data_IF_776494675364
#
_entry.id   IF_776494675364
#
_cell.length_a   1.000
_cell.length_b   1.000
_cell.length_c   1.000
_cell.angle_alpha   90.00
_cell.angle_beta   90.00
_cell.angle_gamma   90.00
#
_symmetry.space_group_name_H-M   'P 1'
#
loop_
_entity.id
_entity.type
_entity.pdbx_description
1 polymer ?
#
# COMPACT_ATOMS: atom_id res chain seq x y z
N UNK A 1 -45.07 46.71 39.38
CA UNK A 1 -43.77 46.05 38.50
C UNK A 1 -44.19 44.73 37.69
N UNK A 2 -43.53 44.52 36.55
CA UNK A 2 -44.23 43.44 35.37
C UNK A 2 -42.74 42.54 34.87
N UNK A 3 -42.45 41.31 35.95
CA UNK A 3 -41.54 40.32 35.78
C UNK A 3 -41.69 39.74 34.22
N UNK A 4 -40.69 40.19 33.63
CA UNK A 4 -40.47 39.29 32.34
C UNK A 4 -39.54 38.25 32.69
N UNK A 5 -40.18 36.69 32.49
CA UNK A 5 -39.06 35.68 32.57
C UNK A 5 -38.84 35.48 31.02
N UNK A 6 -37.15 35.13 31.09
CA UNK A 6 -36.65 35.02 29.80
C UNK A 6 -36.05 33.59 29.87
N UNK A 7 -37.04 32.66 28.95
CA UNK A 7 -36.75 31.17 29.10
C UNK A 7 -35.26 31.27 28.01
N UNK A 8 -34.37 30.30 28.95
CA UNK A 8 -33.57 29.98 27.65
C UNK A 8 -33.61 28.66 26.94
N UNK A 9 -33.95 28.40 25.97
CA UNK A 9 -34.01 27.28 25.39
C UNK A 9 -32.98 26.63 24.56
N UNK A 10 -32.00 26.15 25.40
CA UNK A 10 -30.74 25.57 25.42
C UNK A 10 -31.01 24.09 23.99
N UNK A 11 -30.51 24.10 22.70
CA UNK A 11 -31.12 22.81 22.30
C UNK A 11 -29.78 22.30 22.35
N UNK A 12 -29.92 21.40 22.60
CA UNK A 12 -28.81 20.01 22.83
C UNK A 12 -28.85 19.31 21.47
N UNK A 13 -27.79 19.76 20.80
CA UNK A 13 -27.29 19.00 19.60
C UNK A 13 -26.92 17.83 19.53
N UNK A 14 -27.51 16.21 19.44
CA UNK A 14 -27.23 15.04 19.86
C UNK A 14 -26.35 14.95 18.85
N UNK A 15 -25.26 14.41 18.74
CA UNK A 15 -23.90 14.11 17.78
C UNK A 15 -24.56 12.54 17.80
N UNK A 16 -24.88 11.93 16.20
CA UNK A 16 -25.18 10.60 15.55
C UNK A 16 -23.48 10.12 16.08
N UNK A 17 -23.97 8.68 16.51
CA UNK A 17 -22.70 8.26 16.85
C UNK A 17 -21.93 7.72 15.53
N UNK A 18 -20.61 8.30 14.89
CA UNK A 18 -20.06 7.62 14.48
C UNK A 18 -19.81 6.13 14.00
N UNK A 19 -20.46 5.21 13.16
CA UNK A 19 -20.28 4.04 13.00
C UNK A 19 -18.81 4.01 12.43
N UNK A 20 -17.79 3.32 12.71
CA UNK A 20 -16.55 3.47 11.90
C UNK A 20 -16.88 2.45 10.77
N UNK A 21 -16.69 3.26 9.70
CA UNK A 21 -16.95 2.17 8.14
C UNK A 21 -15.96 1.07 8.50
N UNK A 22 -16.54 -0.30 7.39
CA UNK A 22 -16.19 -1.17 7.25
C UNK A 22 -14.95 -1.08 7.05
N UNK A 23 -13.74 -1.30 7.92
CA UNK A 23 -12.20 -1.67 7.45
C UNK A 23 -12.40 -2.61 6.23
N UNK A 24 -11.45 -1.84 5.13
CA UNK A 24 -11.70 -2.81 3.71
C UNK A 24 -10.10 -3.15 3.60
N UNK A 25 -9.95 -4.25 4.74
CA UNK A 25 -8.45 -4.58 4.00
C UNK A 25 -8.43 -5.81 3.29
N UNK A 26 -7.14 -6.14 2.47
CA UNK A 26 -7.17 -7.14 1.53
C UNK A 26 -5.31 -7.14 1.66
N UNK A 27 -5.16 -8.33 1.79
CA UNK A 27 -3.44 -8.80 1.79
C UNK A 27 -3.32 -10.14 1.20
N UNK A 28 -2.55 -10.47 0.95
CA UNK A 28 -2.06 -11.93 0.58
C UNK A 28 -0.92 -12.83 1.19
N UNK A 29 -1.16 -14.01 0.98
CA UNK A 29 0.32 -14.78 1.81
C UNK A 29 0.77 -15.63 0.83
N UNK A 30 2.17 -16.04 0.56
CA UNK A 30 2.47 -16.67 -0.58
C UNK A 30 3.55 -17.76 -0.57
N UNK A 31 3.46 -18.83 -0.51
CA UNK A 31 4.43 -20.00 0.42
C UNK A 31 5.44 -20.18 -1.21
N UNK A 32 6.52 -20.83 -1.98
CA UNK A 32 6.99 -21.60 -2.59
C UNK A 32 7.42 -22.88 -2.10
N UNK A 33 7.49 -23.84 -2.86
CA UNK A 33 8.49 -25.32 -2.82
C UNK A 33 8.63 -26.08 -3.63
N UNK A 34 9.76 -27.08 -3.69
CA UNK A 34 9.87 -27.67 -5.21
C UNK A 34 9.98 -28.97 -4.42
N UNK A 35 9.17 -30.01 -5.17
CA UNK A 35 9.14 -31.09 -4.82
C UNK A 35 9.27 -32.23 -6.29
N UNK A 36 9.96 -33.19 -6.35
CA UNK A 36 10.45 -34.08 -7.33
C UNK A 36 10.17 -33.89 -8.96
N UNK A 37 10.88 -32.35 -8.61
CA UNK A 37 11.21 -31.81 -10.12
C UNK A 37 9.82 -30.76 -10.48
N UNK A 38 9.52 -30.28 -9.48
CA UNK A 38 8.25 -29.70 -9.63
C UNK A 38 7.92 -28.41 -8.35
N UNK A 39 8.11 -27.54 -9.30
CA UNK A 39 8.09 -26.27 -8.51
C UNK A 39 6.81 -25.55 -7.94
N UNK A 40 6.02 -25.40 -6.46
CA UNK A 40 4.90 -25.29 -6.18
C UNK A 40 4.77 -24.07 -5.91
N UNK A 41 4.06 -22.98 -5.71
CA UNK A 41 3.47 -21.45 -5.49
C UNK A 41 2.12 -22.25 -4.70
N UNK A 42 1.49 -21.54 -3.56
CA UNK A 42 0.33 -21.01 -3.06
C UNK A 42 0.47 -19.96 -3.08
N UNK A 43 -0.58 -19.20 -3.42
CA UNK A 43 -0.70 -17.93 -2.97
C UNK A 43 -2.89 -17.81 -2.47
N UNK A 44 -2.60 -17.20 -1.08
CA UNK A 44 -3.91 -17.07 -0.25
C UNK A 44 -3.96 -15.55 -0.45
N UNK A 45 -4.98 -15.16 -0.77
CA UNK A 45 -5.58 -13.50 -0.73
C UNK A 45 -6.83 -13.52 0.05
N UNK A 46 -6.51 -12.58 1.17
CA UNK A 46 -7.91 -12.59 1.86
C UNK A 46 -8.15 -10.92 1.70
N UNK A 47 -9.43 -11.17 1.89
CA UNK A 47 -10.67 -9.61 1.81
C UNK A 47 -11.89 -9.46 2.91
N UNK A 48 -11.34 -8.69 3.60
CA UNK A 48 -12.41 -8.12 4.43
C UNK A 48 -13.28 -7.38 3.92
N UNK A 49 -14.87 -7.79 3.98
CA UNK A 49 -15.90 -7.28 3.63
C UNK A 49 -16.83 -6.75 5.11
N UNK A 50 -16.38 -6.79 6.23
CA UNK A 50 -17.08 -6.49 7.09
C UNK A 50 -18.20 -7.26 7.98
N UNK A 51 -18.08 -8.90 7.08
CA UNK A 51 -18.80 -9.84 8.13
C UNK A 51 -18.24 -10.50 9.09
N UNK A 52 -19.12 -10.76 9.71
CA UNK A 52 -18.71 -11.70 11.63
C UNK A 52 -19.66 -12.87 11.69
N UNK A 53 -18.27 -13.64 12.22
CA UNK A 53 -18.79 -15.27 12.35
C UNK A 53 -20.10 -15.11 13.41
N UNK A 54 -21.28 -15.39 13.37
CA UNK A 54 -22.78 -15.35 13.90
C UNK A 54 -22.11 -16.63 14.93
N UNK A 55 -21.35 -17.14 15.16
CA UNK A 55 -20.88 -18.12 16.13
C UNK A 55 -19.94 -17.95 17.12
N UNK A 56 -18.95 -16.67 17.12
CA UNK A 56 -18.71 -16.63 17.82
C UNK A 56 -18.00 -14.54 17.46
N UNK A 57 -18.96 -14.29 17.37
CA UNK A 57 -18.79 -12.68 16.88
C UNK A 57 -16.99 -12.17 16.28
N UNK A 58 -16.08 -12.98 15.97
CA UNK A 58 -15.11 -13.13 14.97
C UNK A 58 -15.02 -12.20 13.35
N UNK A 59 -13.98 -11.74 13.09
CA UNK A 59 -14.20 -11.01 11.57
C UNK A 59 -14.18 -12.50 10.74
N UNK A 60 -14.92 -12.63 9.61
CA UNK A 60 -14.50 -13.49 8.75
C UNK A 60 -14.21 -13.02 7.78
N UNK A 61 -13.74 -13.31 7.00
CA UNK A 61 -12.49 -13.40 5.87
C UNK A 61 -12.49 -14.11 4.38
N UNK A 62 -13.21 -13.28 2.99
CA UNK A 62 -12.79 -14.09 2.17
C UNK A 62 -11.31 -14.54 2.09
N UNK A 63 -11.27 -15.86 1.60
CA UNK A 63 -9.96 -16.11 1.26
C UNK A 63 -9.72 -16.72 0.06
N UNK A 64 -9.58 -16.31 -1.01
CA UNK A 64 -9.11 -16.71 -2.54
C UNK A 64 -7.82 -17.86 -2.82
N UNK A 65 -7.66 -19.18 -2.62
CA UNK A 65 -6.62 -19.56 -2.80
C UNK A 65 -6.29 -20.33 -4.00
N UNK A 66 -5.02 -20.02 -4.36
CA UNK A 66 -3.98 -20.33 -5.92
C UNK A 66 -3.19 -21.31 -5.57
N UNK A 67 -3.10 -22.45 -6.25
CA UNK A 67 -1.97 -22.87 -6.32
C UNK A 67 -1.42 -23.12 -7.51
N UNK A 68 -0.20 -23.37 -7.69
CA UNK A 68 0.53 -23.28 -8.99
C UNK A 68 1.16 -24.94 -9.06
N UNK A 69 2.08 -25.50 -10.06
CA UNK A 69 2.38 -26.34 -10.27
C UNK A 69 3.34 -26.91 -11.40
N UNK A 70 4.88 -26.06 -10.89
CA UNK A 70 4.82 -25.97 -12.42
C UNK A 70 5.97 -27.06 -12.58
N UNK A 71 5.99 -28.10 -13.69
CA UNK A 71 6.90 -29.09 -13.74
C UNK A 71 8.26 -28.41 -14.35
N UNK A 72 9.54 -28.78 -13.61
CA UNK A 72 10.37 -27.81 -14.24
C UNK A 72 11.25 -28.45 -15.64
N UNK A 73 11.11 -29.25 -15.59
CA UNK A 73 11.41 -30.38 -17.00
C UNK A 73 10.83 -30.16 -18.26
N UNK A 74 10.09 -29.84 -18.15
CA UNK A 74 8.56 -29.82 -19.04
C UNK A 74 8.30 -28.24 -19.37
N UNK A 75 8.27 -27.88 -18.17
CA UNK A 75 7.45 -26.12 -17.66
C UNK A 75 6.06 -26.00 -18.05
N UNK A 76 5.15 -27.46 -18.05
CA UNK A 76 4.05 -28.06 -17.88
C UNK A 76 3.47 -27.11 -16.57
N UNK A 77 2.51 -26.43 -16.27
CA UNK A 77 2.05 -25.64 -15.29
C UNK A 77 0.35 -26.29 -14.72
N UNK A 78 0.31 -27.01 -13.84
CA UNK A 78 -1.30 -27.15 -13.43
C UNK A 78 -1.77 -26.12 -12.73
N UNK A 79 -2.66 -25.96 -12.58
CA UNK A 79 -3.53 -24.91 -11.48
C UNK A 79 -4.65 -24.82 -11.01
N UNK A 80 -4.31 -24.96 -9.66
CA UNK A 80 -5.81 -25.19 -8.74
C UNK A 80 -6.38 -23.66 -8.25
N UNK A 81 -7.47 -23.52 -8.30
CA UNK A 81 -8.09 -22.15 -7.37
C UNK A 81 -9.33 -22.45 -6.56
N UNK A 82 -8.93 -21.93 -5.53
CA UNK A 82 -11.10 -22.16 -4.41
C UNK A 82 -10.80 -20.97 -3.97
N UNK A 83 -12.07 -20.77 -3.85
CA UNK A 83 -12.79 -19.78 -2.94
C UNK A 83 -13.27 -20.29 -1.42
N UNK A 84 -12.44 -19.94 -0.41
CA UNK A 84 -12.86 -20.26 0.72
C UNK A 84 -13.90 -19.19 2.52
N UNK A 85 -13.81 -19.02 3.19
CA UNK A 85 -13.70 -18.58 4.25
C UNK A 85 -12.78 -18.78 5.45
N UNK A 86 -11.96 -17.97 5.83
CA UNK A 86 -10.88 -17.77 7.20
C UNK A 86 -11.48 -17.02 8.56
N UNK A 87 -10.67 -17.24 9.59
CA UNK A 87 -11.22 -16.62 10.74
C UNK A 87 -9.57 -16.37 11.15
N UNK A 88 -9.14 -14.97 11.55
CA UNK A 88 -8.09 -15.46 12.61
C UNK A 88 -8.66 -15.63 13.57
N UNK A 89 -7.51 -16.59 14.38
CA UNK A 89 -7.99 -17.36 15.74
C UNK A 89 -6.47 -17.37 16.32
N UNK A 90 -6.17 -16.56 17.52
CA UNK A 90 -4.79 -17.25 17.92
C UNK A 90 -3.54 -16.69 17.55
N UNK A 91 -3.81 -16.07 16.54
CA UNK A 91 -2.75 -15.19 15.70
C UNK A 91 -2.66 -16.16 14.47
N UNK A 92 -3.32 -16.94 13.92
CA UNK A 92 -3.70 -17.49 12.69
C UNK A 92 -4.85 -17.46 11.94
N UNK A 93 -4.80 -17.95 10.63
CA UNK A 93 -5.54 -18.00 9.46
C UNK A 93 -6.03 -19.63 9.80
N UNK A 94 -7.07 -19.74 9.40
CA UNK A 94 -7.06 -21.40 9.00
C UNK A 94 -8.73 -21.43 8.24
N UNK A 95 -8.61 -22.14 7.22
CA UNK A 95 -9.90 -22.16 6.03
C UNK A 95 -10.06 -23.47 5.49
N UNK A 96 -11.18 -24.05 4.90
CA UNK A 96 -11.43 -25.36 4.80
C UNK A 96 -11.26 -25.03 3.09
N UNK A 97 -10.48 -26.08 2.21
CA UNK A 97 -10.14 -26.50 1.10
C UNK A 97 -10.69 -27.54 0.71
N UNK A 98 -11.73 -28.32 1.36
CA UNK A 98 -12.76 -29.51 0.87
C UNK A 98 -11.81 -30.65 0.83
N UNK A 99 -12.67 -31.78 1.02
CA UNK A 99 -12.33 -33.29 0.72
C UNK A 99 -11.07 -33.48 1.84
N UNK A 100 -11.42 -32.90 2.81
CA UNK A 100 -10.55 -32.97 4.49
C UNK A 100 -9.23 -31.84 4.19
N UNK A 101 -9.29 -30.91 3.00
CA UNK A 101 -8.34 -30.30 2.64
C UNK A 101 -8.24 -29.22 3.57
N UNK A 102 -6.99 -28.37 4.05
CA UNK A 102 -7.27 -27.06 4.44
C UNK A 102 -6.51 -26.36 4.40
N UNK A 103 -6.12 -25.39 4.73
CA UNK A 103 -5.03 -24.13 4.74
C UNK A 103 -4.75 -23.72 6.25
N UNK A 104 -3.41 -23.87 7.20
CA UNK A 104 -3.23 -22.80 8.70
C UNK A 104 -1.87 -22.38 8.14
N UNK A 105 -2.22 -20.48 8.32
CA UNK A 105 -1.40 -19.77 8.28
C UNK A 105 -1.52 -18.73 9.54
N UNK A 106 0.20 -18.74 9.36
CA UNK A 106 0.78 -18.72 10.89
C UNK A 106 1.73 -17.42 10.08
N UNK A 107 1.30 -16.06 10.50
CA UNK A 107 2.22 -14.84 9.49
C UNK A 107 3.57 -14.56 10.23
N UNK A 108 3.94 -15.32 11.21
CA UNK A 108 4.74 -14.83 12.07
C UNK A 108 5.01 -13.79 13.18
N UNK A 109 5.66 -13.39 13.93
CA UNK A 109 6.24 -12.61 14.65
C UNK A 109 7.22 -11.91 14.80
N UNK A 110 7.80 -10.81 15.09
CA UNK A 110 8.70 -9.79 14.67
C UNK A 110 8.97 -9.10 16.49
N UNK A 111 9.81 -9.21 17.07
CA UNK A 111 10.00 -8.47 18.46
C UNK A 111 10.11 -6.95 17.74
N UNK A 112 9.96 -6.30 19.04
CA UNK A 112 10.08 -4.52 19.30
C UNK A 112 11.54 -4.11 18.01
N UNK A 113 12.58 -4.97 18.07
CA UNK A 113 13.78 -4.44 16.95
C UNK A 113 13.40 -4.86 16.10
N UNK A 114 12.48 -5.48 15.30
CA UNK A 114 11.91 -6.05 13.98
C UNK A 114 12.62 -7.37 13.54
N UNK A 115 13.18 -7.76 14.40
CA UNK A 115 13.82 -9.23 14.28
C UNK A 115 13.11 -10.28 14.89
N UNK A 116 13.00 -11.17 13.47
CA UNK A 116 11.88 -11.92 13.24
C UNK A 116 12.22 -13.25 14.58
N UNK A 117 11.63 -13.49 15.13
CA UNK A 117 10.80 -14.76 16.15
C UNK A 117 10.60 -15.35 16.17
N UNK A 118 9.46 -15.27 15.33
CA UNK A 118 8.85 -16.05 14.50
C UNK A 118 8.57 -16.17 12.84
N UNK A 119 9.40 -16.74 12.15
CA UNK A 119 9.10 -16.86 10.50
C UNK A 119 7.92 -17.17 10.03
N UNK A 120 6.71 -17.56 10.73
CA UNK A 120 5.64 -17.46 10.07
C UNK A 120 5.10 -18.91 9.45
N UNK A 121 4.29 -19.67 9.24
CA UNK A 121 4.25 -21.18 8.52
C UNK A 121 2.53 -21.33 8.02
N UNK A 122 3.04 -21.26 6.59
CA UNK A 122 2.02 -22.07 5.71
C UNK A 122 1.82 -23.14 5.70
N UNK A 123 0.77 -24.08 5.87
CA UNK A 123 0.56 -25.41 5.63
C UNK A 123 -0.70 -25.14 4.93
N UNK A 124 -0.34 -26.14 3.79
CA UNK A 124 -1.89 -26.11 2.88
C UNK A 124 -1.77 -28.06 2.49
N UNK A 125 -2.51 -28.30 3.31
CA UNK A 125 -2.84 -30.07 3.17
C UNK A 125 -3.12 -30.38 1.61
N UNK A 126 -3.58 -29.69 0.83
CA UNK A 126 -3.71 -30.00 -0.15
C UNK A 126 -2.17 -30.48 -1.23
N UNK A 127 -1.77 -31.17 -1.67
CA UNK A 127 -0.88 -31.38 -2.21
C UNK A 127 -0.61 -31.05 -3.34
N UNK A 128 -1.20 -30.87 -4.33
CA UNK A 128 -1.06 -29.29 -5.02
C UNK A 128 -0.25 -28.26 -4.75
N UNK A 129 -0.14 -27.72 -4.05
CA UNK A 129 -0.43 -26.46 -2.92
C UNK A 129 1.21 -26.31 -2.57
N UNK A 130 2.19 -25.65 -2.24
CA UNK A 130 3.18 -25.11 -1.67
C UNK A 130 2.60 -24.95 -0.13
N UNK A 131 3.40 -25.61 0.93
CA UNK A 131 3.74 -25.43 2.07
C UNK A 131 5.32 -24.47 2.77
N UNK A 132 5.04 -23.83 3.45
CA UNK A 132 6.49 -22.99 3.67
C UNK A 132 6.53 -21.46 4.69
N UNK A 133 7.25 -20.96 4.66
CA UNK A 133 7.58 -19.96 5.29
C UNK A 133 6.67 -18.97 4.31
N UNK A 134 5.82 -18.11 4.27
CA UNK A 134 5.07 -17.27 3.85
C UNK A 134 5.73 -16.17 3.86
N UNK A 135 5.40 -15.58 2.90
CA UNK A 135 5.95 -14.10 2.25
C UNK A 135 4.56 -13.48 2.52
N UNK A 136 4.06 -12.63 3.74
CA UNK A 136 3.08 -11.74 3.79
C UNK A 136 2.91 -10.18 2.96
N UNK A 137 1.63 -10.10 2.07
CA UNK A 137 1.91 -8.83 1.98
C UNK A 137 0.51 -8.13 1.91
N UNK A 138 0.81 -6.97 2.36
CA UNK A 138 -0.55 -5.99 2.98
C UNK A 138 -1.28 -5.35 1.22
N UNK A 139 -2.11 -5.70 0.24
CA UNK A 139 -2.27 -5.43 -0.35
C UNK A 139 -1.94 -5.41 -1.68
N UNK A 140 -1.47 -6.52 -2.35
CA UNK A 140 -0.37 -6.75 -3.42
C UNK A 140 -1.65 -8.52 -3.66
N UNK A 141 -2.20 -8.76 -4.27
CA UNK A 141 -2.63 -9.84 -4.71
C UNK A 141 -1.49 -10.41 -6.10
N UNK A 142 -0.84 -10.78 -5.82
CA UNK A 142 0.38 -11.20 -6.98
C UNK A 142 -0.22 -11.92 -7.86
N UNK A 143 -0.11 -12.02 -9.17
CA UNK A 143 -0.79 -12.23 -10.58
C UNK A 143 -0.88 -14.02 -10.68
N UNK A 144 -1.87 -14.66 -11.02
CA UNK A 144 -2.07 -16.24 -11.10
C UNK A 144 -1.08 -16.38 -12.10
N UNK A 145 -0.17 -17.24 -12.49
CA UNK A 145 0.40 -18.08 -13.37
C UNK A 145 -0.55 -19.00 -13.44
N UNK A 146 -1.06 -18.63 -15.31
CA UNK A 146 -1.18 -19.35 -16.04
C UNK A 146 -2.18 -18.56 -17.22
N UNK A 147 -1.57 -18.36 -18.57
CA UNK A 147 -1.13 -18.91 -19.46
C UNK A 147 -0.33 -18.22 -20.08
N UNK A 148 1.07 -18.50 -20.96
CA UNK A 148 1.84 -17.93 -21.63
C UNK A 148 1.03 -18.50 -22.91
N UNK A 149 0.54 -18.22 -23.85
CA UNK A 149 0.78 -18.04 -25.36
C UNK A 149 2.10 -18.28 -25.34
N UNK A 150 2.59 -19.70 -26.79
CA UNK A 150 3.36 -19.29 -27.41
C UNK A 150 4.24 -17.77 -27.57
N UNK A 151 5.62 -18.12 -27.24
CA UNK A 151 6.58 -16.87 -27.60
C UNK A 151 6.05 -15.75 -28.84
N UNK A 152 5.17 -14.95 -28.43
CA UNK A 152 5.27 -13.80 -28.91
C UNK A 152 6.09 -13.06 -28.24
N UNK A 153 7.16 -12.13 -28.67
CA UNK A 153 8.12 -11.53 -27.98
C UNK A 153 7.06 -10.39 -27.26
N UNK A 154 7.38 -10.78 -25.74
CA UNK A 154 6.38 -9.79 -24.80
C UNK A 154 7.62 -8.84 -24.74
N UNK A 155 7.81 -7.44 -24.75
CA UNK A 155 8.70 -6.37 -24.52
C UNK A 155 8.84 -6.67 -22.77
N UNK A 156 9.53 -6.27 -22.02
CA UNK A 156 9.94 -6.44 -20.95
C UNK A 156 8.58 -5.42 -20.37
N UNK A 157 7.79 -5.88 -19.14
CA UNK A 157 7.60 -4.93 -18.06
C UNK A 157 8.87 -3.92 -18.20
N UNK A 158 8.59 -2.72 -18.90
CA UNK A 158 9.90 -1.63 -18.49
C UNK A 158 10.41 -1.82 -17.22
N UNK A 159 11.61 -2.35 -17.51
CA UNK A 159 12.50 -1.76 -15.83
C UNK A 159 12.51 -0.48 -15.66
N UNK A 160 11.70 -0.27 -14.40
CA UNK A 160 11.39 1.33 -13.84
C UNK A 160 12.10 2.03 -13.61
N UNK A 161 12.65 2.84 -15.07
CA UNK A 161 14.00 3.34 -15.17
C UNK A 161 12.95 4.61 -15.06
N UNK A 162 14.27 5.20 -14.39
CA UNK A 162 13.97 6.75 -13.73
C UNK A 162 14.41 7.62 -14.98
N UNK A 163 14.25 9.10 -15.03
CA UNK A 163 14.46 9.98 -16.56
C UNK A 163 15.92 9.88 -16.79
N UNK A 164 16.67 8.57 -16.07
CA UNK A 164 17.97 9.25 -16.08
C UNK A 164 18.83 7.70 -16.43
N UNK A 165 17.71 6.79 -17.10
CA UNK A 165 18.21 5.73 -17.43
C UNK A 165 18.19 4.26 -16.37
N UNK A 166 18.03 4.48 -15.27
CA UNK A 166 18.64 3.30 -13.67
C UNK A 166 17.43 3.33 -13.58
N UNK A 167 17.24 1.77 -12.72
CA UNK A 167 16.02 1.42 -12.33
C UNK A 167 15.77 2.13 -10.58
N UNK A 168 14.03 2.56 -10.78
CA UNK A 168 14.02 3.35 -9.50
C UNK A 168 14.08 2.29 -8.17
N UNK A 169 14.48 2.20 -7.05
CA UNK A 169 14.52 1.65 -6.10
C UNK A 169 13.68 2.15 -4.58
N UNK A 170 12.52 3.41 -5.14
CA UNK A 170 12.30 3.49 -3.51
C UNK A 170 11.19 3.20 -2.68
N UNK A 171 11.18 3.75 -2.07
CA UNK A 171 10.11 3.85 -0.70
C UNK A 171 8.50 3.90 -1.50
N UNK A 172 7.34 3.58 -0.76
CA UNK A 172 6.21 3.72 -1.30
C UNK A 172 5.61 4.93 0.21
N UNK A 173 5.14 5.84 -0.26
CA UNK A 173 4.61 6.88 0.78
C UNK A 173 3.38 7.56 0.02
N UNK A 174 2.42 7.88 1.10
CA UNK A 174 1.16 8.84 0.54
C UNK A 174 1.15 10.45 0.61
N UNK A 175 0.77 10.98 -0.21
CA UNK A 175 0.38 12.13 -0.51
C UNK A 175 -0.44 12.61 -1.02
N UNK A 176 -1.33 13.30 -0.17
CA UNK A 176 -2.68 14.16 -1.07
C UNK A 176 -3.78 13.18 -1.21
N UNK A 177 -3.94 11.46 -1.57
CA UNK A 177 -4.85 10.66 -2.24
C UNK A 177 -3.46 9.85 -3.40
N UNK A 178 -2.52 10.42 -3.26
CA UNK A 178 -1.63 9.39 -4.62
C UNK A 178 -0.42 8.37 -3.66
N UNK A 179 0.11 7.67 -4.85
CA UNK A 179 0.89 7.01 -4.10
C UNK A 179 2.34 7.78 -4.78
N UNK A 180 3.33 7.51 -3.62
CA UNK A 180 4.49 8.66 -3.95
C UNK A 180 5.69 7.44 -3.97
N UNK A 181 6.77 7.53 -4.71
CA UNK A 181 7.85 6.47 -4.65
C UNK A 181 9.04 7.77 -4.10
N UNK A 182 9.62 7.12 -3.12
CA UNK A 182 10.57 7.97 -2.43
C UNK A 182 11.95 7.41 -2.92
N UNK A 183 12.81 7.93 -3.64
CA UNK A 183 14.23 7.49 -3.58
C UNK A 183 15.28 8.33 -3.07
N UNK A 184 15.74 7.89 -1.75
CA UNK A 184 16.83 8.48 -1.01
C UNK A 184 18.02 8.58 -1.61
N UNK A 185 18.31 8.04 -2.32
CA UNK A 185 19.84 8.18 -2.55
C UNK A 185 19.81 8.92 -4.21
N UNK A 186 18.65 9.07 -4.42
CA UNK A 186 18.39 9.19 -6.37
C UNK A 186 18.05 10.71 -5.88
N UNK A 187 17.47 10.69 -4.59
CA UNK A 187 17.28 12.24 -4.13
C UNK A 187 15.75 12.75 -4.89
N UNK A 188 15.11 12.00 -5.47
CA UNK A 188 13.59 12.55 -5.44
C UNK A 188 12.46 11.75 -5.13
N UNK A 189 11.16 12.57 -5.40
CA UNK A 189 9.72 11.60 -4.66
C UNK A 189 9.06 12.07 -5.91
N UNK A 190 8.73 10.75 -6.38
CA UNK A 190 7.76 10.78 -7.76
C UNK A 190 6.42 10.21 -7.54
N UNK A 191 5.66 10.52 -8.49
CA UNK A 191 4.37 9.85 -8.42
C UNK A 191 4.26 8.43 -8.87
N UNK A 192 3.70 7.57 -8.21
CA UNK A 192 3.56 6.01 -8.59
C UNK A 192 2.38 6.10 -9.15
N UNK A 193 1.18 6.26 -8.52
CA UNK A 193 -0.42 6.28 -9.09
C UNK A 193 -1.33 7.66 -8.32
N UNK A 194 -0.33 8.59 -9.36
CA UNK A 194 -1.38 10.03 -8.93
C UNK A 194 -2.86 9.65 -8.60
N UNK A 195 -3.90 10.31 -7.62
CA UNK A 195 -4.92 10.31 -7.38
C UNK A 195 -5.67 10.57 -8.85
N UNK A 196 -7.44 9.80 -8.73
CA UNK A 196 -7.89 9.72 -10.43
C UNK A 196 -8.40 11.65 -10.48
N UNK A 197 -8.54 12.39 -9.50
CA UNK A 197 -9.06 13.96 -9.73
C UNK A 197 -7.92 14.82 -9.70
N UNK A 198 -6.42 14.25 -9.78
CA UNK A 198 -5.06 15.18 -10.86
C UNK A 198 -4.55 14.17 -11.84
N UNK A 199 -5.34 13.33 -12.35
CA UNK A 199 -4.55 12.47 -13.44
C UNK A 199 -4.56 12.94 -14.66
N UNK A 200 -5.18 14.42 -14.80
CA UNK A 200 -5.20 15.24 -16.13
C UNK A 200 -4.25 16.11 -16.22
N UNK A 201 -3.49 16.09 -15.05
CA UNK A 201 -2.24 17.32 -14.73
C UNK A 201 -0.76 16.22 -14.26
N UNK A 202 -1.22 15.61 -13.81
CA UNK A 202 -0.12 14.78 -13.09
C UNK A 202 -0.01 13.44 -13.49
N UNK A 203 0.92 12.38 -14.32
CA UNK A 203 1.16 11.26 -14.58
C UNK A 203 2.17 10.20 -13.92
N UNK A 204 2.20 9.14 -13.92
CA UNK A 204 3.17 8.32 -13.23
C UNK A 204 4.31 8.79 -13.60
N UNK A 205 5.29 8.73 -13.08
CA UNK A 205 6.76 9.36 -12.92
C UNK A 205 7.05 10.66 -12.93
N UNK A 206 6.33 11.74 -13.23
CA UNK A 206 6.04 12.87 -12.70
C UNK A 206 6.84 13.32 -11.23
N UNK A 207 7.75 14.42 -11.16
CA UNK A 207 8.43 14.00 -10.39
C UNK A 207 8.09 15.60 -9.41
N UNK A 208 7.81 15.26 -7.85
CA UNK A 208 7.22 16.24 -6.87
C UNK A 208 8.22 16.63 -6.26
N UNK A 209 9.14 16.02 -5.67
CA UNK A 209 10.57 16.66 -5.18
C UNK A 209 11.80 16.19 -5.72
N UNK A 210 12.73 17.38 -5.74
CA UNK A 210 14.32 16.71 -6.22
C UNK A 210 14.96 17.39 -5.23
N UNK A 211 16.43 16.92 -4.16
CA UNK A 211 16.97 17.52 -3.27
C UNK A 211 17.52 16.20 -2.59
N UNK A 212 18.47 16.54 -1.07
CA UNK A 212 19.24 15.85 -0.59
C UNK A 212 18.27 15.25 0.73
N UNK A 213 18.65 14.08 0.89
CA UNK A 213 18.47 13.30 1.62
C UNK A 213 19.62 12.95 2.62
N UNK A 214 19.68 13.55 4.28
CA UNK A 214 20.37 13.85 4.97
C UNK A 214 20.50 12.68 5.80
N UNK A 215 22.12 12.12 6.48
CA UNK A 215 21.75 10.81 7.60
C UNK A 215 21.51 11.27 8.44
N UNK A 216 21.17 12.89 8.61
CA UNK A 216 20.62 13.28 10.47
C UNK A 216 18.66 13.42 10.38
N UNK A 217 18.40 12.90 8.97
CA UNK A 217 16.90 12.84 9.03
C UNK A 217 16.51 14.53 8.63
N UNK A 218 17.48 14.85 7.36
CA UNK A 218 17.00 16.36 7.27
C UNK A 218 16.74 16.44 5.62
N UNK A 219 16.28 16.98 5.23
CA UNK A 219 15.94 17.15 3.66
C UNK A 219 15.45 18.67 3.12
N UNK A 220 16.18 18.82 2.58
CA UNK A 220 16.27 20.23 1.81
C UNK A 220 16.12 19.78 0.02
N UNK A 221 15.51 20.56 -0.38
CA UNK A 221 15.34 20.35 -1.99
C UNK A 221 14.40 21.66 -2.79
N UNK A 222 13.61 21.31 -4.16
CA UNK A 222 12.76 21.56 -4.35
C UNK A 222 12.03 20.99 -4.84
N UNK A 223 10.61 21.41 -4.58
CA UNK A 223 9.01 20.99 -4.74
C UNK A 223 8.76 21.12 -5.94
N UNK A 224 7.87 20.59 -6.46
CA UNK A 224 6.87 21.15 -7.72
C UNK A 224 5.74 21.06 -7.37
N UNK A 225 4.90 22.16 -8.21
CA UNK A 225 3.26 22.07 -7.79
C UNK A 225 2.77 22.47 -9.41
N UNK A 226 1.16 21.71 -9.43
CA UNK A 226 1.19 21.12 -10.77
C UNK A 226 -0.02 22.01 -10.82
N UNK A 227 -0.47 22.61 -11.70
CA UNK A 227 -1.92 22.91 -12.36
C UNK A 227 -2.27 22.84 -13.64
N UNK A 228 -3.45 22.78 -14.01
CA UNK A 228 -3.86 22.29 -15.27
C UNK A 228 -3.47 23.04 -16.35
N UNK A 229 -2.92 22.91 -17.76
CA UNK A 229 -2.46 23.22 -18.45
C UNK A 229 -1.50 24.52 -18.21
N UNK A 230 -0.44 24.29 -17.46
CA UNK A 230 1.05 24.88 -16.86
C UNK A 230 2.03 24.27 -16.48
N UNK A 231 3.30 24.60 -17.31
CA UNK A 231 4.69 23.64 -16.85
C UNK A 231 4.35 23.78 -14.91
N UNK A 232 5.08 22.68 -14.34
CA UNK A 232 5.47 22.63 -13.18
C UNK A 232 5.50 23.91 -12.52
N UNK A 233 5.34 24.60 -10.93
CA UNK A 233 5.93 25.52 -10.48
C UNK A 233 6.81 25.00 -9.09
N UNK A 234 8.22 25.59 -9.68
CA UNK A 234 9.04 25.64 -8.77
C UNK A 234 9.26 26.35 -7.41
N UNK A 235 9.62 25.49 -6.11
CA UNK A 235 9.91 26.41 -4.94
C UNK A 235 10.46 25.34 -4.27
N UNK A 236 11.55 26.42 -3.27
CA UNK A 236 12.41 25.61 -2.27
C UNK A 236 11.46 25.39 -0.89
N UNK A 237 11.67 23.54 -0.85
CA UNK A 237 11.49 23.30 0.94
C UNK A 237 12.30 22.78 1.56
N UNK A 238 12.10 22.52 2.72
CA UNK A 238 13.20 21.81 3.37
C UNK A 238 12.13 21.33 4.85
N UNK A 239 12.91 20.40 5.22
CA UNK A 239 11.96 19.49 6.57
C UNK A 239 12.60 18.19 7.19
N UNK A 240 11.97 17.66 7.68
CA UNK A 240 12.65 16.82 8.38
C UNK A 240 11.70 15.13 7.62
N UNK A 241 12.51 14.05 8.09
CA UNK A 241 11.77 12.87 8.15
C UNK A 241 12.54 11.98 9.32
N UNK A 242 11.56 10.46 9.52
CA UNK A 242 11.94 10.11 11.20
C UNK A 242 13.53 9.03 10.70
N UNK A 243 14.14 8.61 11.16
CA UNK A 243 14.50 7.53 11.07
C UNK A 243 15.15 6.46 12.61
N UNK A 244 15.50 5.10 11.94
CA UNK A 244 15.40 4.59 10.94
C UNK A 244 14.34 3.33 10.19
N UNK A 245 14.81 2.65 9.59
CA UNK A 245 14.14 1.65 8.58
C UNK A 245 12.78 1.04 8.55
N UNK A 246 11.73 1.38 9.54
CA UNK A 246 10.81 0.31 9.34
C UNK A 246 9.27 1.63 10.00
N UNK A 247 9.21 2.11 9.39
CA UNK A 247 8.32 3.23 9.42
C UNK A 247 7.20 3.04 8.92
N UNK A 248 6.44 2.14 9.85
CA UNK A 248 4.79 2.47 10.01
C UNK A 248 4.92 3.69 11.08
N UNK A 249 3.67 4.54 10.62
CA UNK A 249 3.31 6.13 10.91
C UNK A 249 4.47 7.17 10.43
N UNK A 250 5.40 6.77 9.62
CA UNK A 250 6.27 8.00 9.16
C UNK A 250 5.98 9.11 8.66
N UNK A 251 6.04 9.82 9.09
CA UNK A 251 6.18 11.43 8.23
C UNK A 251 6.80 12.10 7.91
N UNK A 252 6.94 12.61 6.62
CA UNK A 252 7.80 13.37 6.48
C UNK A 252 6.86 14.85 6.07
N UNK A 253 7.60 15.99 6.87
CA UNK A 253 7.05 17.49 6.34
C UNK A 253 8.08 18.28 5.91
N UNK A 254 7.70 18.81 4.31
CA UNK A 254 8.53 19.14 3.86
C UNK A 254 8.03 20.91 4.04
N UNK A 255 8.56 22.05 3.90
CA UNK A 255 8.00 23.49 4.29
C UNK A 255 8.83 24.81 3.38
N UNK A 256 7.69 25.68 2.60
CA UNK A 256 8.60 26.46 2.36
C UNK A 256 7.43 27.60 1.30
N UNK A 257 7.53 28.54 0.55
CA UNK A 257 6.91 29.52 0.22
C UNK A 257 5.98 28.71 -1.16
N UNK A 258 4.82 28.42 -0.94
CA UNK A 258 4.25 27.39 -2.38
C UNK A 258 3.83 28.72 -2.99
N UNK A 259 3.84 28.24 -4.48
CA UNK A 259 3.07 29.15 -5.47
C UNK A 259 1.80 29.24 -5.03
N UNK A 260 0.99 30.66 -5.51
CA UNK A 260 -0.18 31.29 -5.28
C UNK A 260 -0.19 31.36 -7.05
N UNK A 261 -0.61 30.35 -7.83
CA UNK A 261 -1.20 30.71 -9.42
C UNK A 261 -2.00 32.07 -9.16
N UNK A 262 -1.74 32.87 -10.40
CA UNK A 262 -3.13 33.93 -10.49
C UNK A 262 -4.06 33.18 -11.38
N UNK A 263 -5.55 33.83 -11.10
CA UNK A 263 -6.85 32.89 -11.77
C UNK A 263 -6.55 32.70 -13.40
N UNK A 264 -7.13 31.81 -14.13
CA UNK A 264 -6.91 32.07 -15.54
C UNK A 264 -5.42 32.18 -16.34
N UNK A 265 -4.08 31.89 -15.17
CA UNK A 265 -2.90 32.22 -15.53
C UNK A 265 -1.80 31.55 -15.10
N UNK A 266 -0.86 31.17 -15.56
CA UNK A 266 0.33 30.51 -15.46
C UNK A 266 1.31 30.64 -14.32
N UNK A 267 1.30 32.16 -14.47
CA UNK A 267 2.00 33.47 -13.44
C UNK A 267 1.46 32.94 -11.81
N UNK A 268 2.57 32.68 -11.01
CA UNK A 268 2.39 32.93 -9.75
C UNK A 268 3.27 33.76 -9.30
N UNK A 269 3.11 33.75 -7.70
CA UNK A 269 4.10 34.04 -6.78
C UNK A 269 4.01 33.52 -5.45
N UNK A 270 5.11 32.50 -5.09
CA UNK A 270 5.43 32.58 -3.89
C UNK A 270 5.20 32.68 -2.48
N UNK A 271 4.37 32.23 -1.81
CA UNK A 271 3.60 32.49 -0.39
C UNK A 271 3.83 31.70 0.38
N UNK A 272 4.39 31.63 2.05
CA UNK A 272 4.33 30.89 2.72
C UNK A 272 2.54 30.65 3.34
N UNK A 273 1.55 31.50 3.04
CA UNK A 273 0.51 30.93 2.79
C UNK A 273 -0.31 30.06 1.24
N UNK A 274 0.13 29.71 0.68
CA UNK A 274 0.17 28.60 -0.29
C UNK A 274 -0.92 27.28 0.35
N UNK A 275 -1.67 27.15 -0.21
CA UNK A 275 -2.22 25.51 0.08
C UNK A 275 -0.69 24.69 -0.18
N UNK A 276 0.48 25.00 -1.70
CA UNK A 276 1.07 23.99 -1.36
C UNK A 276 2.53 24.41 -0.79
N UNK A 277 2.66 25.14 0.11
CA UNK A 277 3.79 25.74 1.34
C UNK A 277 3.70 24.55 2.16
N UNK A 278 3.28 23.51 2.32
CA UNK A 278 3.82 22.17 2.50
C UNK A 278 3.60 20.81 2.08
N UNK A 279 4.38 20.11 1.93
CA UNK A 279 4.38 18.83 1.78
C UNK A 279 4.32 18.15 2.85
N UNK A 280 3.21 16.74 3.43
CA UNK A 280 3.02 15.91 4.23
C UNK A 280 2.71 14.79 3.45
N UNK A 281 3.89 13.81 3.25
CA UNK A 281 3.83 12.27 2.79
C UNK A 281 3.93 11.94 4.22
N UNK A 282 2.95 10.98 4.24
CA UNK A 282 2.62 9.79 5.30
C UNK A 282 3.57 8.43 4.48
N UNK A 283 4.49 8.00 5.17
CA UNK A 283 5.17 6.34 4.68
C UNK A 283 4.17 5.63 5.19
N UNK A 284 3.84 4.70 4.48
CA UNK A 284 2.72 4.00 4.39
C UNK A 284 2.48 2.89 5.94
N UNK A 285 1.38 3.76 6.58
CA UNK A 285 1.36 3.22 8.29
C UNK A 285 0.35 2.00 7.84
N UNK A 286 0.60 0.90 7.80
CA UNK A 286 -0.14 -0.27 7.88
C UNK A 286 -0.82 0.24 9.55
N UNK A 287 -2.48 0.37 9.79
CA UNK A 287 -2.72 0.51 10.75
C UNK A 287 -3.33 -0.52 11.56
#
# INVERSE_FOLDING_TARGET
MKLRLLAILATAIQAAPTVAAPIQDKWTAEATESRGGIDYRTLLTFTYDGAVSSFNGRAEWKVAVLCEARNTASGKLDVFNRATKSILAQGAWEGDLGDRNYFHLDPGYKDDKGRIEDPGKLEVTDKRCASGRPTVVNDLAPKPASAAPAAVPAKASPDRIGNNGKKFDGYLWYHNGSDMLVDEEFGEIRYDKPKASISKVVKPGDVLFRGVFSKDGTVEGTAYAFKVGCPPAEYAVKGRYPKPVTFVNGRMTLTGPGPKFKPGSCEYTLSPASGHSKLVLDAHSDV
#
